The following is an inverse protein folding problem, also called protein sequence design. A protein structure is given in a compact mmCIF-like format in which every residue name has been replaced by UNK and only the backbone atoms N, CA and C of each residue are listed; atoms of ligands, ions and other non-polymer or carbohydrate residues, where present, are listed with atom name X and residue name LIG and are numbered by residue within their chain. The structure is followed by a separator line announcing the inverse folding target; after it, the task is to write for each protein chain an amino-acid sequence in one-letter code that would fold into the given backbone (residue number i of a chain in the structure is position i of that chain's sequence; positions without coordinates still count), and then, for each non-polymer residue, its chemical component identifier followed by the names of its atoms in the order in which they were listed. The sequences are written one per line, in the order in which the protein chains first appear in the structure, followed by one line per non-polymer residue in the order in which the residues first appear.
data_IF_424416504846
#
_entry.id   IF_424416504846
#
_cell.length_a   1.000
_cell.length_b   1.000
_cell.length_c   1.000
_cell.angle_alpha   90.00
_cell.angle_beta   90.00
_cell.angle_gamma   90.00
#
_symmetry.space_group_name_H-M   'P 1'
#
loop_
_entity.id
_entity.type
_entity.pdbx_description
1 polymer ?
#
# COMPACT_ATOMS: atom_id res chain seq x y z
N UNK A 1 10.43 2.77 -5.70
CA UNK A 1 9.38 1.95 -4.83
C UNK A 1 8.02 2.24 -5.90
N UNK A 2 7.72 0.52 -6.02
CA UNK A 2 6.10 1.02 -6.35
C UNK A 2 5.06 1.13 -5.20
N UNK A 3 3.50 1.68 -5.80
CA UNK A 3 2.46 1.49 -4.82
C UNK A 3 1.43 1.26 -6.07
N UNK A 4 1.04 0.10 -5.35
CA UNK A 4 -0.20 -0.41 -6.22
C UNK A 4 -1.43 0.06 -5.44
N UNK A 5 -2.70 0.87 -5.95
CA UNK A 5 -3.54 1.13 -5.70
C UNK A 5 -4.97 0.28 -6.15
N UNK A 6 -5.62 -0.63 -5.24
CA UNK A 6 -6.99 -0.72 -5.33
C UNK A 6 -8.06 -0.77 -4.91
N UNK A 7 -9.29 -1.00 -5.71
CA UNK A 7 -10.45 -0.32 -4.73
C UNK A 7 -10.68 -1.73 -3.71
N UNK A 8 -10.94 -1.66 -3.07
CA UNK A 8 -11.34 -2.83 -1.83
C UNK A 8 -13.01 -3.09 -2.35
N UNK A 9 -13.57 -1.81 -1.98
CA UNK A 9 -14.85 -1.63 -1.57
C UNK A 9 -15.57 -2.85 -2.77
N UNK A 10 -16.53 -3.42 -2.74
CA UNK A 10 -17.36 -4.38 -3.04
C UNK A 10 -18.54 -4.49 -3.75
N UNK A 11 -19.26 -3.57 -2.70
CA UNK A 11 -20.83 -3.03 -3.22
C UNK A 11 -21.08 -1.97 -4.07
N UNK A 12 -20.99 -2.48 -5.36
CA UNK A 12 -21.65 -1.37 -6.14
C UNK A 12 -21.80 -0.22 -6.17
N UNK A 13 -23.29 -0.36 -5.16
CA UNK A 13 -24.34 0.74 -5.00
C UNK A 13 -23.62 1.62 -3.75
N UNK A 14 -22.44 1.76 -3.31
CA UNK A 14 -22.51 2.41 -2.07
C UNK A 14 -20.50 2.76 -2.66
N UNK A 15 -19.94 2.30 -3.53
CA UNK A 15 -18.67 2.25 -4.82
C UNK A 15 -18.65 3.86 -4.51
N UNK A 16 -17.88 4.45 -3.94
CA UNK A 16 -17.38 6.36 -4.13
C UNK A 16 -15.72 6.38 -4.55
N UNK A 17 -15.31 6.36 -6.05
CA UNK A 17 -13.86 6.69 -6.06
C UNK A 17 -13.17 7.40 -5.25
N UNK A 18 -13.78 8.81 -4.73
CA UNK A 18 -13.29 9.99 -4.13
C UNK A 18 -13.44 9.38 -2.38
N UNK A 19 -13.78 8.41 -2.42
CA UNK A 19 -13.82 8.23 -0.72
C UNK A 19 -12.20 7.33 -0.45
N UNK A 20 -11.38 7.85 -0.22
CA UNK A 20 -10.38 6.92 0.07
C UNK A 20 -10.12 5.79 1.08
N UNK A 21 -11.32 5.97 2.11
CA UNK A 21 -10.88 4.46 2.88
C UNK A 21 -11.43 3.23 1.98
N UNK A 22 -12.09 3.04 1.12
CA UNK A 22 -12.45 2.26 0.30
C UNK A 22 -11.13 1.98 -0.72
N UNK A 23 -10.16 2.82 0.00
CA UNK A 23 -9.34 2.12 -1.31
C UNK A 23 -7.89 1.33 -0.53
N UNK A 24 -7.43 0.34 -0.88
CA UNK A 24 -5.70 -0.11 -0.45
C UNK A 24 -4.82 0.07 -0.73
N UNK A 25 -3.60 0.15 -0.35
CA UNK A 25 -2.38 0.24 -1.24
C UNK A 25 -1.02 -0.51 -0.31
N UNK A 26 -0.72 -1.05 -1.51
CA UNK A 26 0.50 -1.83 -1.54
C UNK A 26 1.96 -1.36 -2.07
N UNK A 27 2.84 -1.31 -0.50
CA UNK A 27 4.19 -0.32 -1.02
C UNK A 27 4.89 -1.40 -1.14
N UNK A 28 5.77 -1.22 -2.30
CA UNK A 28 7.14 -2.81 -2.53
C UNK A 28 7.92 -2.17 -2.75
N UNK A 29 9.19 -2.89 -2.33
CA UNK A 29 10.68 -2.22 -2.96
C UNK A 29 10.74 -2.72 -4.37
N UNK A 30 11.15 -1.85 -4.96
CA UNK A 30 11.75 -2.24 -6.88
C UNK A 30 12.77 -3.73 -7.20
N UNK A 31 13.59 -3.30 -6.05
CA UNK A 31 14.22 -4.60 -5.74
C UNK A 31 13.46 -6.00 -5.91
N UNK A 32 12.97 -5.90 -4.71
CA UNK A 32 12.18 -6.94 -4.67
C UNK A 32 11.14 -7.54 -5.79
N UNK A 33 10.62 -6.58 -6.55
CA UNK A 33 9.57 -6.56 -7.56
C UNK A 33 10.29 -7.28 -8.91
N UNK A 34 11.46 -6.59 -9.28
CA UNK A 34 12.73 -7.07 -9.87
C UNK A 34 13.10 -8.43 -10.22
N UNK A 35 13.13 -8.77 -9.04
CA UNK A 35 13.42 -10.49 -8.49
C UNK A 35 12.32 -11.11 -8.84
N UNK A 36 11.48 -10.57 -8.38
CA UNK A 36 10.25 -11.83 -8.76
C UNK A 36 9.01 -11.82 -9.91
N UNK A 37 9.78 -10.55 -10.73
CA UNK A 37 8.52 -10.66 -12.13
C UNK A 37 9.72 -10.81 -13.13
N UNK A 38 10.95 -10.30 -12.80
CA UNK A 38 11.63 -10.17 -13.93
C UNK A 38 11.14 -8.84 -15.01
N UNK A 39 11.18 -9.03 -16.74
CA UNK A 39 11.08 -8.06 -17.44
C UNK A 39 9.22 -8.01 -17.46
N UNK A 40 8.91 -8.41 -16.96
CA UNK A 40 7.40 -8.79 -17.25
C UNK A 40 6.85 -7.57 -16.79
N UNK A 41 5.57 -6.76 -16.79
CA UNK A 41 5.61 -5.41 -16.73
C UNK A 41 3.74 -5.48 -15.88
N UNK A 42 3.71 -6.89 -15.70
CA UNK A 42 2.14 -7.02 -15.30
C UNK A 42 2.24 -7.58 -14.06
N UNK A 43 1.52 -7.92 -13.16
CA UNK A 43 1.65 -8.82 -12.15
C UNK A 43 -0.03 -8.68 -11.09
N UNK A 44 -0.30 -9.47 -11.16
CA UNK A 44 -1.49 -9.97 -10.54
C UNK A 44 -2.01 -9.58 -9.05
N UNK A 45 -3.16 -9.09 -8.25
CA UNK A 45 -3.37 -8.79 -7.00
C UNK A 45 -3.02 -10.18 -5.95
N UNK A 46 -2.63 -11.66 -6.71
CA UNK A 46 -2.77 -12.63 -5.68
C UNK A 46 -1.15 -12.96 -5.71
N UNK A 47 -0.54 -12.76 -6.68
CA UNK A 47 1.30 -12.90 -7.14
C UNK A 47 2.04 -11.93 -6.11
N UNK A 48 1.47 -10.45 -6.28
CA UNK A 48 1.83 -9.36 -5.57
C UNK A 48 1.82 -9.57 -4.51
N UNK A 49 0.25 -9.98 -3.39
CA UNK A 49 0.54 -10.28 -1.84
C UNK A 49 1.15 -11.81 -1.51
N UNK A 50 1.48 -12.64 -2.56
CA UNK A 50 2.35 -13.65 -1.94
C UNK A 50 3.88 -13.07 -1.80
N UNK A 51 4.43 -11.74 -2.14
CA UNK A 51 5.74 -10.67 -2.18
C UNK A 51 5.70 -10.15 -1.10
N UNK A 52 4.53 -10.10 0.31
CA UNK A 52 4.66 -9.72 1.07
C UNK A 52 4.90 -7.63 1.31
N UNK A 53 3.66 -7.42 0.40
CA UNK A 53 4.15 -5.95 0.58
C UNK A 53 3.21 -5.68 1.63
N UNK A 54 3.32 -4.19 2.06
CA UNK A 54 2.94 -3.71 2.67
C UNK A 54 1.93 -2.93 2.54
N UNK A 55 0.67 -3.44 2.90
CA UNK A 55 -0.63 -2.76 2.96
C UNK A 55 -0.74 -1.83 3.81
N UNK A 56 -1.23 -0.84 3.07
CA UNK A 56 -1.76 0.43 3.88
C UNK A 56 -2.51 1.40 3.77
N UNK A 57 -3.22 2.14 4.72
CA UNK A 57 -4.15 3.30 3.46
C UNK A 57 -3.89 4.44 3.19
N UNK A 58 -4.35 5.39 2.75
CA UNK A 58 -3.97 6.80 2.37
C UNK A 58 -3.21 7.48 2.83
N UNK A 59 -3.72 7.61 4.01
CA UNK A 59 -2.48 8.42 5.05
C UNK A 59 -1.25 7.94 5.54
N UNK A 60 -1.30 6.86 5.23
CA UNK A 60 0.51 6.27 5.21
C UNK A 60 1.30 5.51 4.53
N UNK A 61 0.90 5.87 3.23
CA UNK A 61 1.24 5.82 2.04
C UNK A 61 2.78 6.25 2.29
N UNK A 62 2.85 7.60 2.54
CA UNK A 62 4.04 8.36 2.42
C UNK A 62 5.49 7.87 3.47
N UNK A 63 4.97 6.90 5.02
CA UNK A 63 5.29 6.12 5.52
C UNK A 63 5.80 5.59 5.40
N UNK A 64 5.02 4.44 4.71
CA UNK A 64 5.40 2.75 4.12
C UNK A 64 6.49 2.94 3.09
N UNK A 65 6.41 4.10 2.40
CA UNK A 65 7.40 4.58 1.07
C UNK A 65 9.23 4.88 2.19
N UNK A 66 9.03 5.74 2.77
CA UNK A 66 10.25 5.75 3.99
C UNK A 66 10.56 4.89 4.67
N UNK A 67 9.79 3.82 4.88
CA UNK A 67 10.40 2.50 5.55
C UNK A 67 10.84 1.61 4.00
N UNK A 68 10.38 1.80 3.01
CA UNK A 68 10.64 0.54 2.44
C UNK A 68 12.39 1.01 1.50
N UNK A 69 11.93 2.64 1.24
CA UNK A 69 13.51 3.25 1.15
C UNK A 69 14.50 3.38 1.76
N UNK A 70 14.34 3.93 3.48
CA UNK A 70 15.51 4.03 4.26
C UNK A 70 15.51 2.90 5.09
N UNK A 71 15.23 1.67 5.48
CA UNK A 71 14.80 0.87 5.98
C UNK A 71 14.40 1.16 7.60
N UNK A 72 14.45 0.25 8.34
CA UNK A 72 13.13 0.31 9.91
C UNK A 72 13.89 0.94 10.75
N UNK A 73 15.11 2.24 10.50
CA UNK A 73 15.39 2.86 11.31
C UNK A 73 14.34 4.12 11.60
N UNK A 74 13.31 4.69 10.27
CA UNK A 74 12.46 5.33 10.30
C UNK A 74 11.34 5.52 11.39
N UNK A 75 11.65 5.85 12.90
CA UNK A 75 10.40 5.98 13.50
C UNK A 75 9.77 7.02 13.21
N UNK A 76 8.13 7.14 12.66
CA UNK A 76 7.23 7.99 12.14
C UNK A 76 6.54 7.77 13.81
N UNK A 77 6.46 9.30 14.43
CA UNK A 77 5.49 9.65 15.21
C UNK A 77 4.17 9.74 14.91
N UNK A 78 3.31 8.65 15.54
CA UNK A 78 2.28 8.26 14.97
C UNK A 78 1.43 9.98 15.14
N UNK A 79 0.46 10.49 14.30
CA UNK A 79 -0.59 11.38 14.74
C UNK A 79 -1.05 10.19 15.52
N UNK A 80 -1.67 10.66 16.76
CA UNK A 80 -2.36 9.73 17.58
C UNK A 80 -3.83 10.18 17.16
N UNK A 81 -4.99 9.44 16.69
CA UNK A 81 -6.10 9.53 16.39
C UNK A 81 -6.72 9.60 17.66
N UNK A 82 -7.52 10.86 17.53
CA UNK A 82 -7.98 11.11 19.21
C UNK A 82 -9.08 10.12 19.12
N UNK A 83 -9.51 9.71 20.10
CA UNK A 83 -10.34 9.11 20.54
C UNK A 83 -12.02 9.65 20.76
N UNK A 84 -12.77 9.29 20.29
CA UNK A 84 -14.14 10.11 20.26
C UNK A 84 -14.50 10.74 21.69
N UNK A 85 -15.04 11.65 21.81
CA UNK A 85 -15.67 12.11 22.65
C UNK A 85 -17.30 12.21 22.64
#
# INVERSE_FOLDING_TARGET
VYVFCVLEHKNQETIDPLNLDQWVFYVIATSKLNEAVGKQKTISLSSLLKLAPREVKYGEINHAIKRVVFGSSYQAIQPTAKSGG
#
